data_IF_806775957776
#
_entry.id   IF_806775957776
#
_cell.length_a   1.000
_cell.length_b   1.000
_cell.length_c   1.000
_cell.angle_alpha   90.00
_cell.angle_beta   90.00
_cell.angle_gamma   90.00
#
_symmetry.space_group_name_H-M   'P 1'
#
loop_
_entity.id
_entity.type
_entity.pdbx_description
1 polymer ?
#
# COMPACT_ATOMS: atom_id res chain seq x y z
N UNK A 1 -6.68 -1.56 -10.88
CA UNK A 1 -5.11 -1.39 -10.82
C UNK A 1 -4.86 -2.13 -9.30
N UNK A 2 -3.79 -2.67 -8.46
CA UNK A 2 -3.54 -3.05 -7.85
C UNK A 2 -2.10 -2.62 -7.62
N UNK A 3 -1.88 -1.96 -6.21
CA UNK A 3 -0.14 -1.66 -5.87
C UNK A 3 -0.15 -3.03 -4.84
N UNK A 4 1.46 -3.98 -4.85
CA UNK A 4 1.72 -4.78 -4.31
C UNK A 4 2.92 -4.74 -3.03
N UNK A 5 2.95 -5.12 -2.15
CA UNK A 5 4.04 -4.54 -1.14
C UNK A 5 4.13 -6.06 -0.28
N UNK A 6 5.46 -5.99 -0.11
CA UNK A 6 5.96 -7.53 0.62
C UNK A 6 6.63 -7.16 2.12
N UNK A 7 5.91 -7.88 3.07
CA UNK A 7 6.86 -7.60 4.34
C UNK A 7 7.58 -9.13 4.64
N UNK A 8 8.60 -9.20 5.54
CA UNK A 8 9.36 -10.52 6.31
C UNK A 8 8.55 -10.78 7.29
N UNK A 9 7.65 -11.92 7.82
CA UNK A 9 7.33 -12.31 8.88
C UNK A 9 8.48 -13.49 9.98
N UNK A 10 8.39 -12.87 10.80
CA UNK A 10 9.59 -13.95 12.12
C UNK A 10 8.59 -14.45 12.68
N UNK A 11 8.10 -15.72 13.01
CA UNK A 11 7.74 -16.74 14.20
C UNK A 11 6.40 -16.18 14.74
N UNK A 12 6.17 -14.75 14.86
CA UNK A 12 4.58 -14.07 15.26
C UNK A 12 3.19 -14.04 14.16
N UNK A 13 2.39 -14.26 14.96
CA UNK A 13 0.71 -14.27 14.39
C UNK A 13 0.36 -12.89 14.34
N UNK A 14 0.47 -12.45 13.39
CA UNK A 14 -0.33 -11.47 13.01
C UNK A 14 -1.36 -11.85 12.13
N UNK A 15 -2.90 -11.27 12.96
CA UNK A 15 -4.19 -11.27 12.39
C UNK A 15 -4.04 -10.50 10.85
N UNK A 16 -4.19 -10.95 9.47
CA UNK A 16 -4.24 -10.11 8.66
C UNK A 16 -5.50 -9.40 8.55
N UNK A 17 -6.74 -9.56 9.09
CA UNK A 17 -7.83 -8.30 9.11
C UNK A 17 -7.29 -6.92 10.38
N UNK A 18 -6.11 -7.26 11.10
CA UNK A 18 -5.84 -6.13 11.87
C UNK A 18 -4.92 -4.94 10.78
N UNK A 19 -4.44 -5.77 10.06
CA UNK A 19 -3.16 -4.99 9.19
C UNK A 19 -4.52 -4.27 8.06
N UNK A 20 -5.31 -4.99 7.83
CA UNK A 20 -6.15 -3.83 6.42
C UNK A 20 -6.97 -3.34 7.41
N UNK A 21 -7.36 -3.61 8.42
CA UNK A 21 -8.25 -2.30 8.68
C UNK A 21 -6.77 -0.80 9.41
N UNK A 22 -5.59 -1.00 9.34
CA UNK A 22 -4.78 -0.02 9.50
C UNK A 22 -4.63 1.13 8.00
N UNK A 23 -4.78 0.22 7.08
CA UNK A 23 -3.82 0.74 6.09
C UNK A 23 -5.08 1.36 5.40
N UNK A 24 -6.33 0.78 5.83
CA UNK A 24 -7.35 1.82 4.88
C UNK A 24 -7.38 2.90 5.64
N UNK A 25 -6.57 3.22 6.74
CA UNK A 25 -6.83 4.44 7.21
C UNK A 25 -5.65 5.71 7.13
N UNK A 26 -4.94 5.03 5.81
CA UNK A 26 -4.73 5.97 4.52
C UNK A 26 -5.18 6.70 3.53
N UNK A 27 -5.49 7.90 3.48
CA UNK A 27 -6.44 8.55 2.99
C UNK A 27 -6.87 8.27 1.83
N UNK A 28 -5.71 7.84 0.82
CA UNK A 28 -5.57 7.58 -0.71
C UNK A 28 -5.55 6.10 -0.64
N UNK A 29 -5.86 5.51 0.35
CA UNK A 29 -6.53 3.82 0.12
C UNK A 29 -7.86 3.34 0.21
N UNK A 30 -8.16 2.99 -1.14
CA UNK A 30 -9.98 2.66 -1.15
C UNK A 30 -9.99 1.72 -0.48
N UNK A 31 -8.61 0.49 -0.65
CA UNK A 31 -9.20 -1.02 0.03
C UNK A 31 -7.56 -1.05 -0.14
N UNK A 32 -7.63 -2.24 0.98
CA UNK A 32 -6.32 -3.36 0.97
C UNK A 32 -6.97 -4.77 1.50
N UNK A 33 -6.00 -5.44 1.02
CA UNK A 33 -6.06 -6.81 1.26
C UNK A 33 -4.53 -7.56 1.40
N UNK A 34 -4.63 -8.13 2.73
CA UNK A 34 -3.61 -8.80 3.32
C UNK A 34 -3.82 -10.37 2.88
N UNK A 35 -2.62 -10.68 2.04
CA UNK A 35 -2.16 -12.18 1.66
C UNK A 35 -1.17 -12.70 2.34
N UNK A 36 -1.28 -14.02 3.04
CA UNK A 36 0.07 -14.37 4.05
C UNK A 36 0.09 -15.59 3.69
N UNK A 37 1.11 -16.36 2.99
CA UNK A 37 1.72 -17.36 3.10
C UNK A 37 2.40 -18.36 3.87
N UNK A 38 1.63 -19.02 4.62
CA UNK A 38 1.84 -19.98 5.66
C UNK A 38 3.41 -20.78 5.17
N UNK A 39 3.83 -20.96 4.18
CA UNK A 39 4.71 -21.61 3.93
C UNK A 39 6.19 -20.67 3.54
N UNK A 40 5.65 -19.08 3.45
CA UNK A 40 6.58 -18.26 3.45
C UNK A 40 6.93 -17.33 4.58
N UNK A 41 7.78 -17.34 5.17
CA UNK A 41 7.99 -15.86 6.24
C UNK A 41 7.78 -14.52 5.42
N UNK A 42 6.77 -14.56 4.29
CA UNK A 42 5.99 -13.16 3.74
C UNK A 42 4.67 -13.08 3.69
N UNK A 43 4.29 -11.64 3.92
CA UNK A 43 2.99 -11.33 3.82
C UNK A 43 3.13 -10.16 2.57
N UNK A 44 1.85 -10.69 1.69
CA UNK A 44 1.87 -9.19 0.52
C UNK A 44 0.68 -8.85 0.44
N UNK A 45 1.02 -7.29 0.65
CA UNK A 45 -0.64 -6.23 0.88
C UNK A 45 -0.82 -6.23 -0.78
N UNK A 46 -2.33 -6.18 -1.15
CA UNK A 46 -2.31 -5.53 -2.36
C UNK A 46 -3.32 -4.13 -1.96
N UNK A 47 -2.99 -2.97 -2.43
CA UNK A 47 -3.45 -1.44 -2.23
C UNK A 47 -4.16 -1.41 -3.16
N UNK A 48 -5.48 -0.73 -2.87
CA UNK A 48 -6.36 -0.15 -4.38
C UNK A 48 -6.63 1.01 -3.98
N UNK A 49 -5.77 2.45 -4.48
CA UNK A 49 -5.97 3.67 -4.87
C UNK A 49 -7.31 4.23 -4.61
N UNK A 50 -7.61 5.16 -4.27
CA UNK A 50 -8.63 6.34 -4.59
C UNK A 50 -8.67 6.52 -5.67
N UNK A 51 -9.65 7.09 -6.44
CA UNK A 51 -9.32 7.13 -7.98
C UNK A 51 -9.59 8.82 -8.00
N UNK A 52 -10.45 9.47 -6.98
CA UNK A 52 -11.15 10.80 -7.01
C UNK A 52 -10.02 11.58 -6.13
N UNK A 53 -9.21 10.79 -5.45
CA UNK A 53 -7.72 11.44 -4.38
C UNK A 53 -6.39 11.57 -5.30
N UNK A 54 -6.60 10.42 -5.98
CA UNK A 54 -5.04 10.21 -6.62
C UNK A 54 -5.14 11.22 -8.45
N UNK A 55 -6.52 10.82 -8.87
CA UNK A 55 -6.91 11.87 -9.92
C UNK A 55 -6.38 13.55 -9.81
N UNK A 56 -6.69 14.01 -8.36
CA UNK A 56 -7.11 15.30 -7.61
C UNK A 56 -5.58 15.66 -7.72
N UNK A 57 -4.72 14.43 -6.86
CA UNK A 57 -3.12 14.92 -6.48
C UNK A 57 -2.71 14.78 -7.70
N UNK A 58 -2.55 14.10 -8.93
CA UNK A 58 -2.02 13.74 -10.26
C UNK A 58 -2.30 15.58 -10.71
N UNK A 59 -3.07 16.03 -10.56
CA UNK A 59 -3.73 17.05 -11.31
C UNK A 59 -3.41 18.68 -10.41
N UNK A 60 -2.76 18.34 -9.14
CA UNK A 60 -2.75 19.67 -8.55
C UNK A 60 -0.75 19.97 -8.84
N UNK A 61 -0.05 18.16 -9.17
CA UNK A 61 1.36 18.40 -9.00
C UNK A 61 1.63 18.02 -10.81
N UNK A 62 0.62 18.35 -12.01
CA UNK A 62 0.87 18.45 -13.08
C UNK A 62 1.23 16.94 -13.92
N UNK A 63 1.09 15.98 -13.00
CA UNK A 63 1.07 14.57 -13.56
C UNK A 63 0.12 13.90 -14.11
N UNK A 64 0.28 13.81 -15.45
CA UNK A 64 -0.20 13.72 -16.35
C UNK A 64 -0.80 11.95 -17.18
N UNK A 65 -1.86 11.78 -17.18
CA UNK A 65 -2.15 10.08 -17.23
C UNK A 65 -3.44 10.12 -17.01
N UNK A 66 -4.33 8.65 -17.23
CA UNK A 66 -5.77 8.38 -16.47
C UNK A 66 -5.07 7.03 -15.38
N UNK A 67 -6.05 7.09 -14.21
CA UNK A 67 -5.97 5.85 -13.71
C UNK A 67 -4.84 4.90 -13.82
N UNK A 68 -4.74 4.09 -14.63
CA UNK A 68 -3.44 3.07 -15.21
C UNK A 68 -2.29 3.24 -15.69
N UNK A 69 -2.46 4.26 -16.19
CA UNK A 69 -0.47 5.23 -16.32
C UNK A 69 -0.33 5.71 -14.81
N UNK A 70 -1.72 6.48 -14.34
CA UNK A 70 -0.79 7.19 -12.74
C UNK A 70 0.01 6.32 -11.79
N UNK A 71 -0.78 4.95 -11.28
CA UNK A 71 0.05 4.13 -10.26
C UNK A 71 1.18 3.16 -11.36
N UNK A 72 1.29 3.19 -12.53
CA UNK A 72 2.31 2.71 -13.13
C UNK A 72 3.45 3.70 -13.15
N UNK A 73 3.65 4.68 -12.71
CA UNK A 73 4.75 5.74 -12.34
C UNK A 73 4.67 5.59 -11.19
N UNK A 74 6.50 5.98 -11.22
CA UNK A 74 7.68 5.31 -10.34
C UNK A 74 6.70 6.58 -8.74
N UNK A 75 6.90 7.50 -9.32
CA UNK A 75 6.42 9.40 -8.45
C UNK A 75 4.96 8.71 -7.45
N UNK A 76 3.77 7.92 -8.18
CA UNK A 76 2.69 7.64 -7.74
C UNK A 76 3.34 6.65 -6.20
N UNK A 77 3.86 5.55 -6.92
CA UNK A 77 4.39 4.46 -6.20
C UNK A 77 5.45 5.25 -5.19
N UNK A 78 6.03 6.09 -5.07
CA UNK A 78 6.77 6.23 -3.60
C UNK A 78 5.89 7.29 -3.25
N UNK A 79 4.81 7.85 -3.62
CA UNK A 79 3.60 8.81 -2.45
C UNK A 79 2.84 7.52 -1.70
N UNK A 80 2.45 6.36 -2.32
CA UNK A 80 2.05 5.27 -1.36
C UNK A 80 3.26 4.56 -0.42
N UNK A 81 4.20 4.68 -1.04
CA UNK A 81 5.03 3.84 0.12
C UNK A 81 5.40 4.56 1.22
N UNK A 82 5.63 5.78 0.92
CA UNK A 82 6.33 6.81 2.16
C UNK A 82 4.70 7.24 3.28
N UNK A 83 3.64 7.07 2.65
CA UNK A 83 2.16 7.06 3.43
C UNK A 83 2.59 5.55 4.19
N UNK A 84 2.61 4.14 3.43
CA UNK A 84 2.28 2.98 4.59
C UNK A 84 3.60 3.22 5.40
N UNK A 85 4.87 3.69 5.32
CA UNK A 85 5.92 3.76 5.92
C UNK A 85 5.65 4.40 7.33
N UNK A 86 5.08 5.59 6.71
CA UNK A 86 4.81 6.49 7.95
C UNK A 86 3.92 5.98 9.18
N UNK A 87 2.57 5.49 8.32
CA UNK A 87 1.46 4.93 8.93
C UNK A 87 2.23 2.98 10.27
N UNK A 88 2.63 2.45 9.20
CA UNK A 88 3.41 1.26 9.51
C UNK A 88 4.38 1.84 11.28
N UNK A 89 5.16 2.79 10.59
CA UNK A 89 6.40 2.97 12.19
C UNK A 89 4.92 3.74 13.33
N UNK A 90 4.34 4.07 12.96
CA UNK A 90 3.28 4.54 14.08
C UNK A 90 2.47 3.71 14.82
N UNK A 91 1.96 2.90 14.34
CA UNK A 91 1.45 1.25 14.40
C UNK A 91 2.82 0.32 15.12
N UNK A 92 3.74 0.23 15.07
CA UNK A 92 4.75 -0.53 15.09
C UNK A 92 4.76 -1.85 14.62
N UNK A 93 4.00 -1.33 13.20
CA UNK A 93 4.22 -2.97 12.21
C UNK A 93 5.49 -2.62 11.60
N UNK A 94 5.52 -4.28 11.22
CA UNK A 94 6.84 -4.60 10.27
C UNK A 94 6.71 -3.65 8.99
N UNK A 95 7.48 -3.25 8.49
CA UNK A 95 7.80 -2.47 7.38
C UNK A 95 7.47 -3.79 5.81
N UNK A 96 6.50 -2.82 5.00
CA UNK A 96 6.77 -3.89 3.73
C UNK A 96 7.64 -3.16 2.80
N UNK A 97 7.89 -3.98 2.12
CA UNK A 97 8.79 -3.53 0.73
C UNK A 97 7.67 -3.50 -0.46
N UNK A 98 7.74 -2.44 -1.30
CA UNK A 98 6.98 -2.57 -2.34
C UNK A 98 7.75 -3.74 -3.57
N UNK A 99 6.49 -4.10 -3.92
CA UNK A 99 7.00 -5.29 -5.03
C UNK A 99 7.30 -4.90 -6.60
N UNK A 100 8.30 -5.66 -7.04
CA UNK A 100 8.75 -4.85 -8.44
C UNK A 100 8.03 -5.43 -9.66
#
# INVERSE_FOLDING_TARGET
>A
MKIAFESNLNSEYIASERIEIVYIQIRDIAQAFVYCNSYKSHAVILVVPDPDVLLKYASEHYISGNMEKLCKKQEIKDLFFNDIKVLEISNQLKVFAMVR
#
